data_IF_177683368719
#
_entry.id   IF_177683368719
#
_cell.length_a   1.000
_cell.length_b   1.000
_cell.length_c   1.000
_cell.angle_alpha   90.00
_cell.angle_beta   90.00
_cell.angle_gamma   90.00
#
_symmetry.space_group_name_H-M   'P 1'
#
loop_
_entity.id
_entity.type
_entity.pdbx_description
1 polymer ?
#
# COMPACT_ATOMS: atom_id res chain seq x y z
N UNK A 1 -15.98 18.17 -17.81
CA UNK A 1 -14.25 18.15 -18.33
C UNK A 1 -13.71 18.26 -17.23
N UNK A 2 -13.65 16.67 -18.21
CA UNK A 2 -12.71 16.09 -17.56
C UNK A 2 -10.84 16.52 -18.05
N UNK A 3 -10.09 17.32 -17.32
CA UNK A 3 -8.99 17.06 -17.68
C UNK A 3 -8.39 16.04 -17.74
N UNK A 4 -7.25 16.00 -18.93
CA UNK A 4 -6.39 15.09 -18.90
C UNK A 4 -5.34 14.94 -17.72
N UNK A 5 -5.42 13.83 -16.86
CA UNK A 5 -4.37 13.47 -16.22
C UNK A 5 -3.01 13.51 -16.29
N UNK A 6 -2.26 14.30 -16.18
CA UNK A 6 -0.77 13.93 -16.43
C UNK A 6 0.31 12.78 -16.26
N UNK A 7 0.84 12.31 -16.84
CA UNK A 7 1.51 10.58 -16.78
C UNK A 7 2.76 10.66 -16.07
N UNK A 8 2.52 11.77 -15.10
CA UNK A 8 3.91 12.09 -14.14
C UNK A 8 3.49 11.00 -12.43
N UNK A 9 4.13 11.25 -11.80
CA UNK A 9 3.65 10.49 -10.14
C UNK A 9 4.70 11.85 -9.72
N UNK A 10 3.47 12.32 -8.64
CA UNK A 10 3.54 13.20 -7.62
C UNK A 10 3.47 12.50 -6.12
N UNK A 11 4.67 12.54 -5.06
CA UNK A 11 4.39 12.29 -3.60
C UNK A 11 3.91 13.15 -2.86
N UNK A 12 2.56 12.80 -2.59
CA UNK A 12 1.83 13.98 -1.68
C UNK A 12 2.33 13.72 -0.12
N UNK A 13 2.81 14.33 0.69
CA UNK A 13 3.25 14.80 1.75
C UNK A 13 2.86 15.73 2.43
N UNK A 14 1.77 14.98 2.86
CA UNK A 14 0.77 15.98 4.37
C UNK A 14 1.63 16.53 5.01
N UNK A 15 1.92 17.79 5.34
CA UNK A 15 2.54 18.48 6.48
C UNK A 15 1.38 19.04 7.27
N UNK A 16 0.75 18.01 8.15
CA UNK A 16 -0.06 18.15 8.92
C UNK A 16 0.54 18.37 10.55
N UNK A 17 0.67 19.91 10.68
CA UNK A 17 0.65 21.23 11.96
C UNK A 17 0.94 20.41 12.91
N UNK A 18 1.77 21.02 13.88
CA UNK A 18 1.36 20.97 15.76
C UNK A 18 -0.04 21.76 16.15
N UNK A 19 -0.74 22.55 15.58
CA UNK A 19 -1.61 23.13 15.54
C UNK A 19 -2.62 21.98 15.77
N UNK A 20 -2.84 20.91 14.66
CA UNK A 20 -4.37 19.67 14.27
C UNK A 20 -3.84 19.09 15.32
N UNK A 21 -2.80 18.39 16.18
CA UNK A 21 -2.59 17.71 17.03
C UNK A 21 -2.95 17.62 18.01
N UNK A 22 -2.52 19.31 19.00
CA UNK A 22 -3.34 19.73 19.90
C UNK A 22 -4.83 19.92 19.84
N UNK A 23 -5.14 20.11 18.95
CA UNK A 23 -7.09 20.47 18.61
C UNK A 23 -7.08 18.75 18.59
N UNK A 24 -6.87 18.00 18.06
CA UNK A 24 -7.66 16.48 18.33
C UNK A 24 -7.44 15.69 19.51
N UNK A 25 -6.30 16.40 20.25
CA UNK A 25 -6.16 15.93 21.74
C UNK A 25 -7.21 15.92 22.56
N UNK A 26 -7.24 17.81 22.60
CA UNK A 26 -8.08 18.67 23.10
C UNK A 26 -9.80 18.15 23.39
N UNK A 27 -10.08 17.80 22.20
CA UNK A 27 -11.58 17.74 21.85
C UNK A 27 -11.72 15.66 21.60
N UNK A 28 -10.65 15.35 21.58
CA UNK A 28 -11.26 14.00 21.80
C UNK A 28 -11.29 12.79 20.10
N UNK A 29 -10.68 13.63 18.92
CA UNK A 29 -10.89 13.06 17.89
C UNK A 29 -10.53 11.99 17.34
N UNK A 30 -10.75 11.27 16.66
CA UNK A 30 -9.45 10.53 15.86
C UNK A 30 -9.20 10.97 14.75
N UNK A 31 -8.09 10.30 13.96
CA UNK A 31 -7.39 10.52 13.35
C UNK A 31 -8.47 10.14 11.39
N UNK A 32 -8.82 10.96 11.18
CA UNK A 32 -9.73 10.62 9.77
C UNK A 32 -8.91 10.31 8.68
N UNK A 33 -7.97 9.35 8.71
CA UNK A 33 -6.79 9.07 7.80
C UNK A 33 -7.49 8.60 6.40
N UNK A 34 -8.96 8.17 6.10
CA UNK A 34 -9.32 7.47 5.01
C UNK A 34 -9.82 8.38 4.15
N UNK A 35 -10.51 9.85 5.27
CA UNK A 35 -10.87 11.25 4.41
C UNK A 35 -9.73 11.48 3.85
N UNK A 36 -8.52 11.90 4.26
CA UNK A 36 -7.34 12.27 4.25
C UNK A 36 -6.91 11.88 2.86
N UNK A 37 -7.31 9.91 2.31
CA UNK A 37 -6.47 9.42 1.48
C UNK A 37 -7.12 10.09 0.45
N UNK A 38 -8.84 9.57 0.60
CA UNK A 38 -9.73 9.94 -0.72
C UNK A 38 -9.51 11.35 -1.45
N UNK A 39 -9.30 12.69 -0.45
CA UNK A 39 -8.77 13.59 -0.91
C UNK A 39 -8.05 13.76 -1.66
N UNK A 40 -7.13 13.16 -1.10
CA UNK A 40 -5.58 13.50 -1.82
C UNK A 40 -5.68 12.42 -3.10
N UNK A 41 -6.35 11.22 -3.42
CA UNK A 41 -6.50 10.49 -4.44
C UNK A 41 -7.64 11.46 -5.65
N UNK A 42 -8.28 12.06 -5.42
CA UNK A 42 -9.32 12.67 -6.03
C UNK A 42 -8.87 14.01 -6.46
N UNK A 43 -7.85 14.48 -5.50
CA UNK A 43 -7.55 15.60 -6.02
C UNK A 43 -5.93 16.00 -6.62
N UNK A 44 -5.11 14.50 -7.10
CA UNK A 44 -4.01 14.09 -7.82
C UNK A 44 -4.64 14.30 -9.31
N UNK A 45 -3.41 15.63 -9.69
CA UNK A 45 -3.63 15.86 -10.99
C UNK A 45 -2.60 14.46 -11.70
N UNK A 46 -2.02 13.73 -11.15
CA UNK A 46 -1.28 12.95 -11.76
C UNK A 46 -1.94 11.31 -12.09
N UNK A 47 -1.93 10.88 -13.21
CA UNK A 47 -2.70 9.28 -13.51
C UNK A 47 -2.43 8.30 -12.29
N UNK A 48 -0.97 8.15 -11.95
CA UNK A 48 -0.51 7.47 -10.56
C UNK A 48 -0.04 8.05 -9.23
N UNK A 49 -0.61 7.30 -8.45
CA UNK A 49 -0.99 7.86 -7.08
C UNK A 49 -0.38 6.54 -6.42
N UNK A 50 0.74 7.53 -5.08
CA UNK A 50 1.15 6.32 -4.23
C UNK A 50 0.52 7.16 -2.98
N UNK A 51 -0.44 6.31 -2.19
CA UNK A 51 -1.00 6.82 -0.71
C UNK A 51 -0.06 5.79 0.91
N UNK A 52 1.01 6.89 0.85
CA UNK A 52 2.20 6.35 1.49
C UNK A 52 1.60 7.12 3.05
N UNK A 53 1.80 6.34 4.51
CA UNK A 53 2.29 7.12 5.49
C UNK A 53 3.20 8.02 5.93
N UNK A 54 3.39 9.39 6.22
CA UNK A 54 4.92 10.21 6.51
C UNK A 54 5.97 9.23 6.52
N UNK A 55 5.82 8.39 7.54
CA UNK A 55 6.70 7.42 7.83
C UNK A 55 7.57 6.47 6.79
N UNK A 56 7.32 6.17 6.13
CA UNK A 56 7.26 5.68 4.58
C UNK A 56 7.92 6.22 4.05
N UNK A 57 9.54 5.63 3.72
CA UNK A 57 10.27 6.46 2.53
C UNK A 57 10.36 5.52 1.24
N UNK A 58 9.73 6.16 -0.20
CA UNK A 58 10.16 5.35 -0.86
C UNK A 58 11.80 5.07 -1.06
N UNK A 59 12.01 3.86 -1.75
CA UNK A 59 13.31 3.69 -2.43
C UNK A 59 13.93 5.21 -3.52
N UNK A 60 15.28 5.49 -3.47
CA UNK A 60 15.47 6.42 -4.24
C UNK A 60 15.08 5.88 -5.25
N UNK A 61 14.96 7.14 -6.70
CA UNK A 61 14.51 7.08 -8.26
C UNK A 61 13.34 6.11 -8.29
N UNK A 62 12.26 5.90 -7.40
CA UNK A 62 11.08 5.34 -7.85
C UNK A 62 10.35 5.79 -8.85
N UNK A 63 10.38 6.95 -8.26
CA UNK A 63 8.92 7.79 -9.78
C UNK A 63 9.76 7.41 -11.43
N UNK A 64 10.86 7.67 -11.38
CA UNK A 64 11.48 7.44 -12.56
C UNK A 64 11.80 5.97 -13.23
N UNK A 65 11.94 5.38 -12.41
CA UNK A 65 11.46 3.71 -12.38
C UNK A 65 10.65 2.69 -12.88
N UNK A 66 9.70 3.67 -11.76
CA UNK A 66 7.99 3.20 -12.32
C UNK A 66 7.91 3.32 -13.83
N UNK A 67 7.77 5.08 -13.96
CA UNK A 67 7.73 5.05 -15.07
C UNK A 67 8.45 4.25 -16.38
N UNK A 68 9.81 4.54 -16.13
CA UNK A 68 10.54 3.26 -17.25
C UNK A 68 9.60 2.22 -17.26
N UNK A 69 8.98 1.25 -16.31
CA UNK A 69 8.79 0.39 -16.13
C UNK A 69 7.17 0.27 -16.91
N UNK A 70 6.17 1.36 -16.38
CA UNK A 70 5.14 1.30 -17.10
C UNK A 70 4.97 1.60 -19.21
N UNK A 71 6.33 2.56 -18.70
CA UNK A 71 6.23 2.50 -20.68
C UNK A 71 6.39 1.19 -21.24
N UNK A 72 7.63 0.09 -20.82
CA UNK A 72 7.93 -1.04 -21.23
C UNK A 72 6.95 -2.39 -20.94
N UNK A 73 5.93 -2.08 -19.99
CA UNK A 73 5.18 -2.93 -20.08
C UNK A 73 3.95 -2.43 -21.43
N UNK A 74 3.69 -1.07 -21.38
CA UNK A 74 2.58 -0.56 -22.48
C UNK A 74 3.04 -1.37 -23.95
N UNK A 75 4.47 -1.01 -24.05
CA UNK A 75 5.29 -1.55 -25.18
C UNK A 75 5.06 -2.93 -25.51
N UNK A 76 5.52 -3.77 -24.62
CA UNK A 76 5.49 -5.17 -24.53
C UNK A 76 3.66 -6.04 -24.72
N UNK A 77 2.95 -4.62 -24.52
CA UNK A 77 1.29 -5.13 -24.62
C UNK A 77 0.97 -4.75 -26.18
N UNK A 78 1.75 -3.30 -26.32
CA UNK A 78 1.84 -3.28 -27.97
C UNK A 78 2.35 -4.29 -29.21
N UNK A 79 3.34 -5.04 -28.79
CA UNK A 79 3.70 -5.61 -29.37
C UNK A 79 3.30 -6.57 -29.49
N UNK A 80 2.93 -7.53 -28.22
CA UNK A 80 1.93 -8.74 -28.29
C UNK A 80 0.78 -8.75 -29.17
N UNK A 81 0.27 -7.50 -29.09
CA UNK A 81 -0.97 -7.33 -29.66
C UNK A 81 -0.82 -7.29 -31.43
N UNK A 82 0.64 -7.35 -31.86
CA UNK A 82 0.88 -7.35 -33.09
C UNK A 82 0.69 -5.84 -33.86
N UNK A 83 0.98 -4.57 -33.23
CA UNK A 83 0.94 -3.29 -33.52
C UNK A 83 -0.58 -2.77 -33.91
N UNK A 84 -1.73 -2.99 -33.81
CA UNK A 84 -3.11 -2.95 -32.90
C UNK A 84 -3.21 -2.15 -31.94
N UNK A 85 -4.21 -1.60 -31.93
CA UNK A 85 -4.40 -0.87 -30.40
C UNK A 85 -4.70 -1.95 -29.40
N UNK A 86 -3.77 -2.34 -28.38
CA UNK A 86 -4.14 -3.07 -27.54
C UNK A 86 -5.44 -3.05 -26.56
N UNK A 87 -5.95 -3.94 -26.79
CA UNK A 87 -7.51 -4.05 -25.67
C UNK A 87 -6.65 -4.03 -24.22
N UNK A 88 -7.05 -3.22 -23.45
CA UNK A 88 -6.47 -2.91 -22.40
C UNK A 88 -6.60 -4.26 -21.68
N UNK A 89 -5.72 -4.51 -20.92
CA UNK A 89 -6.37 -6.11 -20.13
C UNK A 89 -6.92 -5.93 -19.19
N UNK A 90 -8.53 -6.72 -18.88
CA UNK A 90 -9.31 -6.66 -18.08
C UNK A 90 -9.12 -7.09 -17.31
N UNK A 91 -7.99 -7.02 -16.90
CA UNK A 91 -7.88 -7.54 -15.43
C UNK A 91 -6.86 -6.21 -14.57
N UNK A 92 -7.68 -5.84 -13.81
CA UNK A 92 -7.27 -4.70 -12.96
C UNK A 92 -6.05 -4.79 -12.14
N UNK A 93 -5.18 -4.00 -11.93
CA UNK A 93 -3.94 -4.37 -11.40
C UNK A 93 -3.62 -3.10 -10.59
N UNK A 94 -2.68 -3.05 -9.50
CA UNK A 94 -1.75 -2.40 -8.38
C UNK A 94 -0.61 -3.04 -8.60
N UNK A 95 0.40 -1.85 -8.15
CA UNK A 95 1.61 -2.36 -7.74
C UNK A 95 2.33 -2.22 -6.51
N UNK A 96 2.74 -2.99 -5.65
CA UNK A 96 3.10 -3.10 -4.96
C UNK A 96 4.41 -3.14 -4.16
N UNK A 97 5.00 -2.09 -3.25
CA UNK A 97 6.00 -1.94 -2.74
C UNK A 97 6.10 -2.82 -1.29
N UNK A 98 7.05 -3.68 -1.41
CA UNK A 98 7.09 -3.87 0.04
C UNK A 98 7.94 -3.08 0.82
N UNK A 99 7.57 -3.51 2.17
CA UNK A 99 7.77 -2.59 3.37
C UNK A 99 8.79 -3.16 4.58
N UNK A 100 9.45 -2.29 5.19
CA UNK A 100 10.65 -2.96 5.79
C UNK A 100 10.75 -1.69 6.96
N UNK A 101 10.88 -1.93 8.02
CA UNK A 101 11.21 -1.29 9.74
C UNK A 101 12.59 -1.03 9.11
N UNK A 102 13.16 0.12 9.55
CA UNK A 102 15.01 0.02 9.34
C UNK A 102 15.11 0.56 11.28
N UNK A 103 15.96 0.06 11.38
CA UNK A 103 16.88 0.62 12.98
C UNK A 103 17.01 2.23 13.14
N UNK A 104 16.41 2.65 14.04
CA UNK A 104 16.25 4.05 14.38
C UNK A 104 17.83 4.97 13.96
N UNK A 105 19.32 4.02 14.43
CA UNK A 105 20.45 4.53 13.88
C UNK A 105 21.25 4.17 12.78
N UNK A 106 20.17 3.52 11.53
CA UNK A 106 20.70 3.31 10.31
C UNK A 106 19.82 4.48 9.29
N UNK A 107 20.82 4.72 8.22
CA UNK A 107 20.39 5.27 7.33
C UNK A 107 19.59 4.84 6.80
N UNK A 108 19.03 5.19 5.50
CA UNK A 108 17.80 4.67 4.45
C UNK A 108 18.77 3.92 3.33
N UNK A 109 18.27 2.88 3.20
CA UNK A 109 19.39 1.88 2.02
C UNK A 109 19.07 2.51 1.13
N UNK A 110 19.59 2.90 0.35
CA UNK A 110 19.62 3.46 -1.25
C UNK A 110 19.13 2.62 -2.30
N UNK A 111 19.28 1.00 -2.03
CA UNK A 111 19.11 0.22 -3.08
C UNK A 111 18.58 -1.62 -2.31
N UNK A 112 18.06 -2.26 -3.14
CA UNK A 112 17.38 -3.69 -2.40
C UNK A 112 19.05 -4.31 -2.16
N UNK A 113 20.16 -3.97 -2.61
CA UNK A 113 21.23 -4.91 -2.25
C UNK A 113 21.39 -4.81 -0.88
N UNK A 114 21.29 -3.26 -0.23
CA UNK A 114 21.85 -2.93 0.89
C UNK A 114 20.49 -2.72 1.83
N UNK A 115 19.68 -3.09 1.13
CA UNK A 115 18.67 -3.27 2.35
C UNK A 115 18.23 -4.93 2.66
N UNK A 116 18.85 -5.82 1.79
CA UNK A 116 19.02 -7.39 2.24
C UNK A 116 19.96 -7.62 2.95
N UNK A 117 21.41 -6.66 2.94
CA UNK A 117 22.63 -6.65 4.22
C UNK A 117 22.05 -6.28 5.30
N UNK A 118 21.16 -5.22 5.33
CA UNK A 118 19.96 -4.94 6.70
C UNK A 118 19.37 -6.04 7.10
N UNK A 119 18.81 -6.57 6.44
CA UNK A 119 17.80 -7.73 6.85
C UNK A 119 18.72 -8.77 7.34
N UNK A 120 20.01 -9.22 6.79
CA UNK A 120 20.80 -10.39 7.33
C UNK A 120 21.72 -10.17 8.60
N UNK A 121 21.70 -8.89 8.56
CA UNK A 121 21.92 -8.54 10.03
C UNK A 121 21.25 -7.66 11.02
N UNK A 122 20.25 -8.06 10.51
CA UNK A 122 18.95 -7.90 11.76
C UNK A 122 18.81 -5.90 12.00
N UNK A 123 19.49 -4.90 11.44
CA UNK A 123 19.53 -3.86 10.97
C UNK A 123 18.15 -3.46 10.55
N UNK A 124 17.71 -4.01 9.60
CA UNK A 124 16.12 -4.15 9.30
C UNK A 124 15.29 -4.91 9.41
N UNK A 125 14.00 -5.18 9.45
CA UNK A 125 12.98 -5.90 9.26
C UNK A 125 11.90 -6.34 8.83
N UNK A 126 10.96 -6.79 8.11
CA UNK A 126 10.08 -6.81 7.23
C UNK A 126 8.72 -6.14 8.16
N UNK A 127 8.35 -5.04 7.55
CA UNK A 127 7.17 -4.35 8.30
C UNK A 127 6.29 -5.05 9.33
N UNK A 128 6.44 -4.72 10.80
CA UNK A 128 5.35 -4.96 11.51
C UNK A 128 5.67 -6.42 11.55
N UNK A 129 6.96 -6.66 11.67
CA UNK A 129 7.33 -8.27 11.80
C UNK A 129 6.95 -8.52 13.26
N UNK A 130 6.84 -7.23 14.49
CA UNK A 130 6.92 -7.71 16.08
C UNK A 130 5.58 -7.28 15.97
N UNK A 131 4.77 -6.80 15.21
CA UNK A 131 3.46 -6.28 16.08
C UNK A 131 2.22 -7.50 15.31
N UNK A 132 2.61 -7.51 14.05
CA UNK A 132 1.76 -8.07 13.26
C UNK A 132 2.40 -9.05 12.08
N UNK A 133 3.07 -10.44 12.37
CA UNK A 133 4.03 -10.84 11.25
C UNK A 133 2.99 -10.72 10.24
N UNK A 134 1.79 -11.88 10.11
CA UNK A 134 0.57 -11.42 9.10
C UNK A 134 0.08 -10.83 8.09
N UNK A 135 -0.04 -9.14 8.89
CA UNK A 135 -0.55 -8.39 8.20
C UNK A 135 -0.03 -7.77 7.30
N UNK A 136 1.67 -7.54 7.03
CA UNK A 136 1.93 -6.85 5.84
C UNK A 136 3.37 -8.39 4.74
N UNK A 137 2.60 -9.62 5.62
CA UNK A 137 3.66 -10.52 4.99
C UNK A 137 3.48 -10.46 3.41
N UNK A 138 4.29 -9.91 2.76
CA UNK A 138 4.23 -10.13 1.39
C UNK A 138 4.58 -11.56 0.46
N UNK A 139 3.74 -11.71 0.02
CA UNK A 139 3.68 -13.14 -0.92
C UNK A 139 4.91 -13.46 -1.95
N UNK A 140 5.27 -14.47 -1.11
CA UNK A 140 7.38 -15.10 -1.96
C UNK A 140 8.16 -14.07 -1.42
N UNK A 141 8.30 -13.41 -0.28
CA UNK A 141 8.80 -12.00 0.61
C UNK A 141 10.54 -12.95 0.72
N UNK A 142 10.68 -14.41 0.66
CA UNK A 142 12.01 -14.71 1.11
C UNK A 142 12.78 -15.01 -0.44
N UNK A 143 12.34 -15.53 -1.83
CA UNK A 143 12.29 -15.19 -2.44
C UNK A 143 12.56 -13.98 -3.59
N UNK A 144 11.85 -13.04 -3.21
CA UNK A 144 11.92 -11.53 -3.52
C UNK A 144 13.31 -11.51 -2.42
N UNK A 145 13.74 -12.16 -1.68
CA UNK A 145 15.06 -11.12 -0.89
C UNK A 145 16.36 -11.77 -1.61
N UNK A 146 15.74 -12.76 -2.32
CA UNK A 146 17.14 -13.88 -2.79
C UNK A 146 17.13 -13.44 -4.47
N UNK A 147 15.81 -13.07 -5.04
CA UNK A 147 16.19 -12.75 -6.45
C UNK A 147 17.66 -11.42 -6.67
N UNK A 148 18.32 -11.73 -7.79
CA UNK A 148 19.20 -10.97 -8.40
C UNK A 148 19.19 -9.62 -7.72
N UNK A 149 20.35 -9.39 -6.94
CA UNK A 149 20.93 -7.95 -6.26
C UNK A 149 21.54 -7.11 -7.45
N UNK A 150 22.11 -7.59 -8.74
CA UNK A 150 22.73 -7.11 -9.62
C UNK A 150 21.85 -5.46 -9.96
N UNK A 151 22.66 -4.48 -10.55
CA UNK A 151 21.43 -3.64 -10.96
C UNK A 151 20.95 -4.08 -12.10
N UNK A 152 19.54 -3.13 -12.20
CA UNK A 152 18.88 -3.14 -13.32
C UNK A 152 17.73 -2.64 -13.72
N UNK A 153 16.90 -2.81 -14.86
CA UNK A 153 15.30 -1.93 -14.29
C UNK A 153 14.42 -2.66 -13.50
N UNK A 154 13.60 -1.86 -13.38
CA UNK A 154 12.11 -2.41 -12.40
C UNK A 154 11.56 -3.26 -13.05
N UNK A 155 10.52 -4.10 -12.24
CA UNK A 155 10.13 -5.01 -12.84
C UNK A 155 8.89 -5.43 -11.70
N UNK A 156 8.17 -6.28 -12.24
CA UNK A 156 7.50 -7.10 -11.32
C UNK A 156 7.66 -8.50 -11.23
N UNK A 157 8.16 -9.18 -9.84
CA UNK A 157 8.59 -9.97 -9.62
C UNK A 157 7.68 -10.78 -9.22
N UNK A 158 6.14 -10.79 -9.00
CA UNK A 158 4.84 -11.41 -8.57
C UNK A 158 3.40 -10.59 -8.84
N UNK A 159 2.92 -12.01 -9.20
CA UNK A 159 1.92 -11.41 -9.07
C UNK A 159 0.78 -12.05 -7.75
N UNK A 160 0.48 -11.43 -6.54
CA UNK A 160 -0.26 -11.86 -5.76
C UNK A 160 -1.33 -11.40 -5.78
N UNK A 161 -2.08 -12.14 -5.33
CA UNK A 161 -4.11 -12.12 -4.84
C UNK A 161 -4.24 -11.78 -3.01
N UNK A 162 -5.09 -11.34 -2.59
CA UNK A 162 -5.72 -11.35 -1.37
C UNK A 162 -6.41 -12.08 -0.93
N UNK A 163 -6.05 -13.68 -0.78
CA UNK A 163 -6.99 -14.87 -1.00
C UNK A 163 -6.09 -15.90 -0.31
N UNK A 164 -6.30 -16.95 0.55
CA UNK A 164 -5.94 -17.61 1.14
C UNK A 164 -5.07 -17.72 2.58
N UNK A 165 -4.10 -17.90 2.86
CA UNK A 165 -2.84 -16.97 3.34
C UNK A 165 -2.59 -15.69 3.47
N UNK A 166 -3.24 -14.89 2.32
CA UNK A 166 -3.26 -13.61 2.31
C UNK A 166 -4.19 -12.93 2.30
N UNK A 167 -5.58 -13.17 2.71
CA UNK A 167 -6.63 -12.87 2.83
C UNK A 167 -6.92 -11.21 3.47
N UNK A 168 -5.81 -11.55 4.53
CA UNK A 168 -5.95 -10.23 5.80
C UNK A 168 -4.46 -9.29 5.37
N UNK A 169 -3.89 -9.75 3.92
CA UNK A 169 -2.47 -9.03 3.40
C UNK A 169 -3.00 -7.22 3.25
N UNK A 170 -2.36 -6.15 3.87
CA UNK A 170 -2.38 -5.01 3.28
C UNK A 170 -1.17 -4.45 3.21
N UNK A 171 -1.33 -4.53 1.97
CA UNK A 171 -0.11 -4.17 0.78
C UNK A 171 -0.30 -2.72 0.64
N UNK A 172 1.04 -1.70 0.77
CA UNK A 172 0.82 -0.41 0.33
C UNK A 172 0.82 -0.75 -1.25
N UNK A 173 0.74 0.64 -2.62
CA UNK A 173 0.69 -0.17 -3.87
C UNK A 173 0.20 1.22 -4.03
N UNK A 174 1.30 1.87 -5.62
CA UNK A 174 1.04 2.28 -6.23
C UNK A 174 -0.67 2.28 -7.56
N UNK A 175 -1.46 2.84 -7.10
CA UNK A 175 -2.39 2.95 -8.11
C UNK A 175 -2.79 4.01 -8.69
N UNK A 176 -3.96 4.04 -9.44
CA UNK A 176 -4.69 5.09 -10.05
C UNK A 176 -5.39 5.72 -8.88
N UNK A 177 -7.16 6.58 -9.57
CA UNK A 177 -8.15 7.03 -9.15
C UNK A 177 -8.85 6.37 -9.16
N UNK A 178 -8.76 5.34 -10.13
CA UNK A 178 -10.25 4.32 -10.45
C UNK A 178 -10.04 2.92 -9.52
N UNK A 179 -9.33 2.91 -8.34
CA UNK A 179 -9.69 1.92 -7.12
C UNK A 179 -10.63 1.99 -6.29
N UNK A 180 -11.09 1.17 -5.40
CA UNK A 180 -12.21 1.46 -4.59
C UNK A 180 -11.84 2.57 -3.51
N UNK A 181 -12.79 3.57 -3.38
CA UNK A 181 -12.42 4.43 -2.09
C UNK A 181 -12.44 3.91 -0.94
N UNK A 182 -11.41 4.89 -0.27
CA UNK A 182 -11.40 4.08 1.11
C UNK A 182 -12.30 4.35 2.34
N UNK A 183 -12.37 3.49 3.52
CA UNK A 183 -14.15 3.82 3.97
C UNK A 183 -13.85 5.01 4.71
N UNK A 184 -13.98 6.17 4.46
CA UNK A 184 -14.15 7.41 5.50
C UNK A 184 -14.72 7.27 6.87
N UNK A 185 -15.88 6.26 7.61
CA UNK A 185 -16.08 5.89 8.79
C UNK A 185 -14.75 5.69 9.50
N UNK A 186 -13.57 4.79 8.51
CA UNK A 186 -12.52 4.33 9.28
C UNK A 186 -11.41 5.46 9.52
N UNK A 187 -10.82 5.19 11.15
CA UNK A 187 -9.99 6.13 11.52
C UNK A 187 -8.50 5.49 11.69
N UNK A 188 -7.59 5.87 11.89
CA UNK A 188 -6.37 5.25 12.55
C UNK A 188 -5.86 4.58 13.68
N UNK A 189 -6.67 5.23 14.81
CA UNK A 189 -6.58 4.49 15.95
C UNK A 189 -7.30 3.22 15.95
N UNK A 190 -8.28 3.09 15.19
CA UNK A 190 -9.24 1.70 15.09
C UNK A 190 -8.64 0.71 14.21
N UNK A 191 -7.69 0.95 13.30
CA UNK A 191 -6.84 -0.19 12.81
C UNK A 191 -7.44 -0.91 11.72
N UNK A 192 -7.27 -1.49 10.67
CA UNK A 192 -7.87 -2.22 9.94
C UNK A 192 -8.29 -0.96 8.75
N UNK A 193 -8.15 -0.28 8.55
CA UNK A 193 -8.65 0.91 7.75
C UNK A 193 -8.20 0.82 6.17
N UNK A 194 -7.66 -0.28 6.30
CA UNK A 194 -7.39 -0.54 4.56
C UNK A 194 -8.08 -2.11 4.14
N UNK A 195 -8.66 -2.75 5.24
CA UNK A 195 -8.92 -3.82 5.18
C UNK A 195 -10.80 -3.75 4.00
N UNK A 196 -11.34 -3.31 4.15
CA UNK A 196 -12.33 -2.53 3.14
C UNK A 196 -12.32 -2.59 2.16
N UNK A 197 -11.17 -1.47 1.81
CA UNK A 197 -10.64 -1.33 0.43
C UNK A 197 -10.11 -2.78 -0.43
N UNK A 198 -9.18 -3.38 0.91
CA UNK A 198 -9.11 -4.51 0.18
C UNK A 198 -9.83 -5.70 -0.05
N UNK A 199 -10.92 -5.61 0.48
CA UNK A 199 -12.25 -6.52 0.17
C UNK A 199 -12.54 -6.38 -1.57
N UNK A 200 -13.06 -4.90 -1.81
CA UNK A 200 -13.47 -4.57 -2.85
C UNK A 200 -12.32 -4.79 -3.98
N UNK A 201 -10.98 -4.90 -3.78
CA UNK A 201 -10.02 -5.25 -4.82
C UNK A 201 -9.98 -6.67 -4.73
N UNK A 202 -10.46 -7.54 -3.70
CA UNK A 202 -10.07 -8.95 -3.79
C UNK A 202 -11.45 -8.95 -4.57
N UNK A 203 -12.75 -8.68 -4.63
CA UNK A 203 -13.64 -9.23 -5.17
C UNK A 203 -13.58 -8.53 -6.83
N UNK A 204 -13.34 -7.94 -6.83
CA UNK A 204 -12.95 -6.94 -8.28
C UNK A 204 -12.04 -7.76 -8.88
N UNK A 205 -11.72 -8.63 -8.09
CA UNK A 205 -9.86 -9.65 -9.32
C UNK A 205 -8.65 -8.94 -9.73
N UNK A 206 -8.83 -8.17 -8.40
CA UNK A 206 -7.37 -7.34 -8.91
C UNK A 206 -5.81 -8.16 -8.80
N UNK A 207 -5.05 -8.05 -9.52
CA UNK A 207 -3.95 -8.39 -9.41
C UNK A 207 -2.70 -7.49 -8.62
N UNK A 208 -2.20 -7.67 -7.68
CA UNK A 208 -1.09 -7.48 -6.86
C UNK A 208 0.30 -7.52 -7.47
N UNK A 209 0.49 -6.65 -8.14
CA UNK A 209 1.86 -7.05 -8.96
C UNK A 209 3.09 -6.35 -8.09
N UNK A 210 3.88 -7.04 -7.22
CA UNK A 210 5.03 -7.22 -6.13
C UNK A 210 6.15 -6.40 -6.90
N UNK A 211 6.73 -5.42 -6.91
CA UNK A 211 7.51 -5.06 -7.43
C UNK A 211 8.89 -5.32 -7.01
N UNK A 212 9.90 -5.45 -7.93
CA UNK A 212 11.01 -5.67 -7.69
C UNK A 212 12.00 -4.28 -7.71
N UNK A 213 13.21 -4.11 -6.81
CA UNK A 213 13.93 -3.32 -6.69
C UNK A 213 13.40 -1.90 -6.42
N UNK A 214 11.79 -2.06 -5.38
CA UNK A 214 11.59 -0.76 -5.09
C UNK A 214 10.80 -1.52 -4.01
N UNK A 215 10.82 -0.36 -1.97
CA UNK A 215 10.56 -0.48 -1.52
C UNK A 215 10.20 0.71 -0.54
N UNK A 216 9.67 0.65 0.33
CA UNK A 216 9.21 1.43 1.63
C UNK A 216 10.14 1.28 2.88
N UNK A 217 10.43 2.16 3.27
CA UNK A 217 11.39 2.10 4.80
C UNK A 217 10.64 2.86 5.49
N UNK A 218 10.30 2.19 6.57
CA UNK A 218 9.97 2.98 8.24
C UNK A 218 10.81 3.61 8.91
N UNK A 219 10.61 4.57 9.20
CA UNK A 219 12.33 5.49 9.62
C UNK A 219 12.22 5.71 10.62
N UNK A 220 11.31 5.80 11.20
CA UNK A 220 10.96 5.73 13.16
C UNK A 220 11.70 5.03 14.35
N UNK A 221 12.47 3.84 13.00
CA UNK A 221 12.26 2.79 14.29
C UNK A 221 11.75 1.34 14.13
N UNK A 222 12.20 0.42 14.37
CA UNK A 222 12.05 -0.98 14.77
C UNK A 222 10.40 -0.71 15.97
N UNK A 223 9.33 -0.76 15.26
CA UNK A 223 7.99 -0.93 16.54
C UNK A 223 8.07 -2.13 16.93
N UNK A 224 7.98 -1.65 18.54
CA UNK A 224 7.55 -2.97 19.44
C UNK A 224 6.14 -2.32 20.23
N UNK A 225 5.63 -3.32 20.40
CA UNK A 225 4.46 -3.66 21.00
C UNK A 225 4.41 -2.42 22.04
N UNK A 226 2.85 -1.35 22.40
CA UNK A 226 2.91 -0.91 23.43
C UNK A 226 1.72 -1.07 23.84
N UNK A 227 1.32 -1.53 24.73
CA UNK A 227 -0.05 -1.77 25.56
C UNK A 227 -1.03 -0.60 25.74
N UNK A 228 -1.94 -0.20 24.57
CA UNK A 228 -2.63 1.10 24.97
C UNK A 228 -4.35 0.94 25.26
N UNK A 229 -4.35 0.92 26.13
CA UNK A 229 -6.04 0.15 26.25
C UNK A 229 -7.38 1.31 25.96
N UNK A 230 -6.91 2.82 25.39
CA UNK A 230 -8.11 3.74 24.82
C UNK A 230 -8.20 2.96 23.10
N UNK A 231 -6.36 3.09 22.63
CA UNK A 231 -6.27 2.47 21.44
C UNK A 231 -7.22 0.84 21.37
N UNK A 232 -7.41 0.03 22.17
CA UNK A 232 -7.77 -1.34 22.05
C UNK A 232 -9.29 -0.87 21.92
N UNK A 233 -10.52 -0.37 22.91
CA UNK A 233 -11.15 0.00 22.84
C UNK A 233 -11.88 0.46 21.27
N UNK A 234 -10.90 1.48 20.69
CA UNK A 234 -11.41 1.88 19.73
C UNK A 234 -11.63 1.02 18.20
N UNK A 235 -10.92 0.40 18.71
CA UNK A 235 -10.77 -0.77 17.82
C UNK A 235 -11.38 -1.90 18.05
N UNK A 236 -11.81 -1.98 19.06
CA UNK A 236 -13.08 -3.18 19.33
C UNK A 236 -14.42 -2.50 18.86
N UNK A 237 -14.57 -0.91 18.76
CA UNK A 237 -15.61 -0.32 18.51
C UNK A 237 -15.60 -0.77 16.82
N UNK A 238 -14.51 -0.21 16.00
CA UNK A 238 -14.14 -0.42 14.95
C UNK A 238 -14.57 -1.98 14.40
N UNK A 239 -14.23 -3.11 14.82
CA UNK A 239 -14.67 -3.98 14.36
C UNK A 239 -15.68 -4.38 14.49
N UNK A 240 -16.74 -3.66 15.23
CA UNK A 240 -18.32 -3.90 15.47
C UNK A 240 -18.95 -3.10 14.16
N UNK A 241 -18.60 -2.03 13.62
CA UNK A 241 -18.98 -1.11 13.19
C UNK A 241 -18.61 -1.93 11.48
N UNK A 242 -17.11 -2.73 11.36
CA UNK A 242 -17.25 -3.09 9.86
C UNK A 242 -17.88 -4.45 10.25
N UNK A 243 -17.87 -5.40 10.71
CA UNK A 243 -18.83 -6.11 11.03
C UNK A 243 -20.03 -6.32 11.05
N UNK A 244 -20.47 -5.47 10.96
CA UNK A 244 -21.88 -5.31 11.44
C UNK A 244 -22.36 -4.28 10.10
N UNK A 245 -22.29 -3.20 10.19
CA UNK A 245 -22.29 -2.19 9.52
C UNK A 245 -21.71 -2.28 7.34
N UNK A 246 -19.98 -2.38 7.84
CA UNK A 246 -19.29 -2.07 6.75
C UNK A 246 -19.52 -3.48 5.86
N UNK A 247 -19.16 -4.12 6.31
CA UNK A 247 -19.08 -5.62 5.59
C UNK A 247 -20.25 -5.94 4.88
N UNK A 248 -21.48 -6.24 5.71
CA UNK A 248 -23.03 -5.88 4.88
C UNK A 248 -22.88 -5.29 3.51
N UNK A 249 -22.36 -3.90 3.67
CA UNK A 249 -22.49 -2.91 2.58
C UNK A 249 -21.78 -3.33 1.38
N UNK A 250 -20.47 -3.83 1.56
CA UNK A 250 -19.39 -3.67 0.98
C UNK A 250 -19.47 -4.88 0.16
N UNK A 251 -20.74 -5.43 0.53
CA UNK A 251 -21.61 -7.01 -0.51
C UNK A 251 -22.22 -7.21 -1.09
N UNK A 252 -22.60 -6.03 -0.47
CA UNK A 252 -24.35 -5.13 -1.79
C UNK A 252 -23.46 -4.28 -3.09
N UNK A 253 -22.46 -3.60 -2.71
CA UNK A 253 -21.78 -2.53 -3.65
C UNK A 253 -20.81 -3.48 -4.28
N UNK A 254 -19.92 -4.40 -4.11
CA UNK A 254 -18.94 -5.27 -4.72
C UNK A 254 -19.21 -6.90 -4.71
N UNK A 255 -20.24 -7.63 -4.80
CA UNK A 255 -20.72 -8.80 -4.37
C UNK A 255 -19.64 -9.40 -3.65
N UNK A 256 -19.59 -10.94 -3.79
CA UNK A 256 -18.79 -11.60 -2.65
C UNK A 256 -18.01 -12.78 -3.78
N UNK A 257 -16.65 -13.12 -3.17
CA UNK A 257 -15.74 -13.67 -3.58
C UNK A 257 -15.39 -15.09 -2.82
N UNK A 258 -15.27 -16.05 -3.02
CA UNK A 258 -14.66 -17.28 -2.44
C UNK A 258 -13.14 -16.87 -2.20
N UNK A 259 -12.86 -16.78 -0.71
CA UNK A 259 -11.59 -16.16 -0.31
C UNK A 259 -10.98 -14.82 -0.02
N UNK A 260 -12.26 -13.99 -0.67
CA UNK A 260 -11.79 -12.31 0.31
C UNK A 260 -12.86 -12.26 1.23
N UNK A 261 -11.65 -11.42 2.18
CA UNK A 261 -12.43 -11.06 3.01
C UNK A 261 -12.11 -9.65 3.60
N UNK A 262 -12.77 -8.75 4.84
CA UNK A 262 -12.71 -7.66 5.76
C UNK A 262 -11.44 -8.13 6.56
#
# INVERSE_FOLDING_TARGET
MTHPKDETMLLYRSLIRCKFVFLRNRKGLVYPVNVGRNIARETATTHYVLPSDIELYPSPGLIGAFLDFMRREKQAEMNASGGSLPVPSTVPRVYVLPIFEIAANMSQPETKAELVKMLKNGSAIPFHKKLCPGCHAVPKAKEWQEESLEEGEMNAFHVGKRIGAFAHWEPIFIGTDDEPPYDERLSWEGKRDKMTQGYALCTSDYEFRILNRAFLAHRPGIKTYKNDPKRSALSAKTNTLIKNVIAPELKVLYGTRKGCTV
#
